data_IF_344493211961
#
_entry.id   IF_344493211961
#
_cell.length_a   1.000
_cell.length_b   1.000
_cell.length_c   1.000
_cell.angle_alpha   90.00
_cell.angle_beta   90.00
_cell.angle_gamma   90.00
#
_symmetry.space_group_name_H-M   'P 1'
#
loop_
_entity.id
_entity.type
_entity.pdbx_description
1 polymer ?
#
# COMPACT_ATOMS: atom_id res chain seq x y z
N UNK A 1 -57.98 45.51 5.53
CA UNK A 1 -56.88 44.60 5.47
C UNK A 1 -57.12 43.48 5.26
N UNK A 2 -56.51 43.25 3.44
CA UNK A 2 -55.98 42.07 2.97
C UNK A 2 -54.36 42.53 2.29
N UNK A 3 -53.18 41.79 2.85
CA UNK A 3 -51.82 41.95 2.13
C UNK A 3 -51.56 41.55 0.83
N UNK A 4 -51.36 42.24 -0.11
CA UNK A 4 -51.01 41.85 -1.72
C UNK A 4 -50.14 40.67 -1.70
N UNK A 5 -50.33 39.65 -2.39
CA UNK A 5 -49.30 38.72 -2.62
C UNK A 5 -48.76 39.78 -4.36
N UNK A 6 -47.12 39.32 -3.24
CA UNK A 6 -45.71 39.59 -4.21
C UNK A 6 -45.43 38.77 -5.10
N UNK A 7 -45.08 38.92 -6.38
CA UNK A 7 -44.61 37.76 -7.52
C UNK A 7 -43.17 38.11 -7.53
N UNK A 8 -42.48 37.20 -6.91
CA UNK A 8 -40.91 37.42 -7.24
C UNK A 8 -40.32 36.39 -8.24
N UNK A 9 -39.79 37.52 -9.33
CA UNK A 9 -39.49 37.38 -10.28
C UNK A 9 -38.06 36.30 -10.52
N UNK A 10 -38.20 34.80 -10.81
CA UNK A 10 -37.27 33.80 -10.77
C UNK A 10 -35.70 34.56 -11.92
N UNK A 11 -35.02 35.31 -11.61
CA UNK A 11 -34.13 35.83 -12.54
C UNK A 11 -33.25 34.30 -12.39
N UNK A 12 -33.03 33.84 -14.08
CA UNK A 12 -32.21 32.90 -14.36
C UNK A 12 -30.54 34.13 -15.30
N UNK A 13 -30.49 33.96 -13.81
CA UNK A 13 -28.79 34.55 -13.97
C UNK A 13 -27.40 33.02 -14.22
N UNK A 14 -27.16 32.65 -15.39
CA UNK A 14 -26.29 32.20 -15.84
C UNK A 14 -24.60 32.42 -15.40
N UNK A 15 -24.94 32.12 -14.33
CA UNK A 15 -23.29 31.98 -13.33
C UNK A 15 -22.20 30.90 -13.68
N UNK A 16 -21.36 30.65 -13.79
CA UNK A 16 -20.60 29.51 -13.90
C UNK A 16 -20.24 29.86 -12.28
N UNK A 17 -20.90 29.35 -11.51
CA UNK A 17 -20.58 28.47 -10.00
C UNK A 17 -19.62 27.64 -10.07
N UNK A 18 -19.23 27.73 -8.86
CA UNK A 18 -17.79 26.37 -8.81
C UNK A 18 -18.79 24.98 -9.07
N UNK A 19 -17.84 24.58 -9.97
CA UNK A 19 -18.28 23.13 -10.06
C UNK A 19 -18.61 22.10 -9.30
N UNK A 20 -17.24 22.25 -8.19
CA UNK A 20 -17.13 21.46 -7.15
C UNK A 20 -16.30 21.70 -6.12
N UNK A 21 -16.54 21.36 -4.44
CA UNK A 21 -15.91 22.12 -3.58
C UNK A 21 -15.04 20.80 -2.97
N UNK A 22 -15.17 19.89 -2.77
CA UNK A 22 -14.26 18.24 -2.83
C UNK A 22 -14.94 17.23 -3.72
N UNK A 23 -14.11 15.90 -3.82
CA UNK A 23 -13.98 15.28 -4.60
C UNK A 23 -15.09 14.13 -4.81
N UNK A 24 -16.21 14.17 -3.97
CA UNK A 24 -17.45 13.62 -4.13
C UNK A 24 -17.95 14.25 -4.95
N UNK A 25 -18.16 15.63 -5.36
CA UNK A 25 -19.33 16.92 -6.25
C UNK A 25 -19.00 16.18 -7.08
N UNK A 26 -17.70 15.54 -7.33
CA UNK A 26 -17.43 15.46 -9.33
C UNK A 26 -17.29 13.83 -9.49
N UNK A 27 -18.30 12.91 -8.46
CA UNK A 27 -18.66 11.46 -8.58
C UNK A 27 -20.08 11.33 -8.44
N UNK A 28 -21.10 12.41 -7.83
CA UNK A 28 -22.53 12.45 -7.95
C UNK A 28 -22.83 12.45 -9.04
N UNK A 29 -22.54 12.54 -10.43
CA UNK A 29 -23.33 12.59 -11.50
C UNK A 29 -22.69 10.88 -12.44
N UNK A 30 -23.87 10.33 -12.73
CA UNK A 30 -23.47 9.19 -13.33
C UNK A 30 -22.78 8.71 -14.46
N UNK A 31 -22.86 9.78 -15.64
CA UNK A 31 -22.35 9.99 -16.14
C UNK A 31 -20.35 10.13 -16.52
N UNK A 32 -20.29 11.06 -14.82
CA UNK A 32 -18.40 11.31 -14.77
C UNK A 32 -17.84 10.31 -13.87
N UNK A 33 -18.85 9.15 -13.25
CA UNK A 33 -18.25 7.78 -12.92
C UNK A 33 -17.48 6.73 -13.48
N UNK A 34 -15.90 7.34 -14.14
CA UNK A 34 -15.11 6.35 -14.74
C UNK A 34 -14.13 5.86 -14.21
N UNK A 35 -14.81 4.73 -13.73
CA UNK A 35 -13.78 3.75 -13.00
C UNK A 35 -11.93 4.15 -13.51
N UNK A 36 -12.04 4.23 -14.88
CA UNK A 36 -10.55 3.67 -15.45
C UNK A 36 -10.24 5.32 -15.56
N UNK A 37 -10.91 6.36 -15.49
CA UNK A 37 -10.74 8.17 -15.56
C UNK A 37 -11.30 8.87 -14.00
N UNK A 38 -11.02 8.34 -12.91
CA UNK A 38 -11.76 9.12 -11.88
C UNK A 38 -11.47 10.95 -11.85
N UNK A 39 -12.39 11.41 -11.47
CA UNK A 39 -12.28 12.46 -11.58
C UNK A 39 -12.12 13.10 -9.96
N UNK A 40 -11.18 14.40 -10.18
CA UNK A 40 -11.22 14.90 -8.42
C UNK A 40 -11.24 16.62 -8.66
N UNK A 41 -11.79 16.55 -7.93
CA UNK A 41 -12.31 18.26 -7.46
C UNK A 41 -11.26 19.38 -7.22
N UNK A 42 -10.26 20.21 -8.33
CA UNK A 42 -8.89 20.84 -8.58
C UNK A 42 -9.68 22.31 -8.97
N UNK A 43 -9.13 23.17 -8.28
CA UNK A 43 -9.88 24.59 -8.41
C UNK A 43 -11.22 24.86 -8.79
N UNK A 44 -11.93 24.33 -8.09
CA UNK A 44 -13.19 24.32 -8.22
C UNK A 44 -14.02 24.09 -9.45
N UNK A 45 -12.95 22.83 -10.31
CA UNK A 45 -13.52 22.00 -11.08
C UNK A 45 -13.35 20.57 -11.16
N UNK A 46 -14.12 19.71 -12.04
CA UNK A 46 -14.35 18.75 -12.27
C UNK A 46 -13.20 17.91 -13.10
N UNK A 47 -11.89 17.72 -12.61
CA UNK A 47 -10.17 17.22 -13.56
C UNK A 47 -10.28 15.89 -13.39
N UNK A 48 -9.97 15.79 -14.63
CA UNK A 48 -9.54 13.77 -14.46
C UNK A 48 -8.12 13.73 -13.67
N UNK A 49 -8.43 13.09 -12.75
CA UNK A 49 -7.01 12.29 -12.27
C UNK A 49 -5.92 12.17 -12.91
N UNK A 50 -6.45 11.73 -13.99
CA UNK A 50 -5.43 11.16 -14.71
C UNK A 50 -5.50 11.68 -16.28
N UNK A 51 -5.00 12.70 -16.39
CA UNK A 51 -5.55 13.97 -18.06
C UNK A 51 -4.67 13.18 -18.69
N UNK A 52 -3.65 11.69 -19.08
CA UNK A 52 -3.07 11.42 -20.00
C UNK A 52 -3.61 9.80 -19.72
N UNK A 53 -4.42 9.86 -19.22
CA UNK A 53 -5.24 8.10 -19.39
C UNK A 53 -4.63 7.80 -17.73
N UNK A 54 -5.26 6.54 -17.71
CA UNK A 54 -5.00 5.61 -16.36
C UNK A 54 -3.59 5.17 -16.53
N UNK A 55 -2.74 5.10 -15.51
CA UNK A 55 -2.29 4.22 -15.57
C UNK A 55 -2.51 2.76 -15.94
N UNK A 56 -1.37 2.12 -17.37
CA UNK A 56 -2.55 1.13 -17.79
C UNK A 56 -2.59 -0.29 -17.30
N UNK A 57 -3.83 -0.11 -16.57
CA UNK A 57 -4.08 -1.56 -15.95
C UNK A 57 -4.66 -2.99 -17.33
N UNK A 58 -3.58 -3.73 -16.81
CA UNK A 58 -4.07 -4.90 -17.24
C UNK A 58 -5.07 -5.38 -17.00
N UNK A 59 -6.16 -5.10 -17.28
CA UNK A 59 -7.68 -5.77 -17.84
C UNK A 59 -7.51 -7.00 -18.44
N UNK A 60 -8.45 -7.63 -18.44
CA UNK A 60 -8.23 -9.28 -18.86
C UNK A 60 -8.58 -9.12 -20.13
N UNK A 61 -7.51 -8.85 -20.90
CA UNK A 61 -7.39 -9.27 -22.35
C UNK A 61 -8.13 -10.21 -22.76
N UNK A 62 -9.01 -10.20 -23.60
CA UNK A 62 -9.42 -11.07 -24.65
C UNK A 62 -8.18 -11.41 -25.66
N UNK A 63 -8.05 -12.95 -25.64
CA UNK A 63 -6.90 -14.03 -26.37
C UNK A 63 -7.96 -13.77 -28.17
N UNK A 64 -7.62 -12.26 -28.87
CA UNK A 64 -8.22 -12.09 -29.93
C UNK A 64 -7.01 -13.43 -30.54
N UNK A 65 -8.11 -14.34 -31.05
CA UNK A 65 -7.46 -15.32 -32.33
C UNK A 65 -6.63 -14.60 -33.25
N UNK A 66 -5.45 -14.96 -33.46
CA UNK A 66 -4.83 -14.84 -35.12
C UNK A 66 -5.43 -15.39 -36.33
N UNK A 67 -5.15 -14.65 -37.57
CA UNK A 67 -5.60 -15.25 -38.60
C UNK A 67 -4.69 -13.85 -39.59
N UNK A 68 -3.72 -14.15 -39.81
CA UNK A 68 -3.61 -14.69 -41.45
C UNK A 68 -3.44 -13.79 -42.56
N UNK A 69 -2.34 -13.57 -42.58
CA UNK A 69 -2.23 -12.23 -44.05
C UNK A 69 -0.83 -11.92 -44.47
N UNK A 70 -0.11 -12.59 -45.83
CA UNK A 70 1.00 -12.14 -46.01
C UNK A 70 1.14 -11.02 -46.59
N UNK A 71 2.53 -10.65 -46.67
CA UNK A 71 3.39 -9.38 -47.97
C UNK A 71 2.70 -9.16 -49.36
N UNK A 72 3.76 -7.60 -48.98
CA UNK A 72 3.84 -6.54 -50.55
C UNK A 72 4.17 -5.43 -50.67
N UNK A 73 5.66 -5.77 -50.72
CA UNK A 73 5.67 -4.46 -51.13
C UNK A 73 5.66 -3.67 -52.13
N UNK A 74 6.38 -2.39 -52.14
CA UNK A 74 6.18 -1.30 -53.29
C UNK A 74 6.43 0.15 -52.83
N UNK A 75 7.65 0.38 -53.51
CA UNK A 75 8.49 1.43 -53.67
C UNK A 75 7.83 2.38 -54.87
N UNK A 76 8.47 4.18 -54.29
CA UNK A 76 9.16 5.05 -55.04
C UNK A 76 7.68 5.89 -55.61
N UNK A 77 7.71 7.43 -55.74
CA UNK A 77 8.22 8.00 -56.71
C UNK A 77 7.13 9.02 -56.92
N UNK A 78 7.09 10.46 -57.01
CA UNK A 78 6.38 11.77 -57.39
C UNK A 78 6.82 13.12 -57.08
N UNK A 79 7.77 13.77 -57.63
CA UNK A 79 7.87 15.53 -57.61
C UNK A 79 6.83 16.18 -58.53
N UNK A 80 6.73 17.13 -57.87
CA UNK A 80 6.79 18.03 -58.34
C UNK A 80 6.93 19.96 -57.53
N UNK A 81 7.01 21.08 -58.45
CA UNK A 81 7.68 21.73 -57.11
C UNK A 81 6.90 23.16 -57.46
N UNK A 82 6.77 24.03 -56.15
CA UNK A 82 6.96 25.35 -56.19
C UNK A 82 5.61 26.53 -56.41
N UNK A 83 5.61 27.68 -55.36
CA UNK A 83 4.67 28.45 -54.61
C UNK A 83 4.69 29.97 -55.56
N UNK A 84 3.69 30.89 -54.86
CA UNK A 84 3.26 31.30 -53.89
C UNK A 84 2.51 32.50 -53.44
N UNK A 85 2.21 32.65 -52.43
CA UNK A 85 1.13 33.68 -51.81
C UNK A 85 -0.01 32.95 -50.90
N UNK A 86 -0.12 33.34 -49.59
CA UNK A 86 -0.27 34.45 -48.63
C UNK A 86 -0.11 34.24 -47.28
N UNK A 87 -0.24 35.03 -46.82
CA UNK A 87 -0.09 35.36 -45.06
C UNK A 87 -1.09 35.02 -44.04
N UNK A 88 -1.12 33.76 -43.46
CA UNK A 88 -1.37 33.65 -42.21
C UNK A 88 -0.14 33.68 -40.79
N UNK A 89 -0.20 35.02 -40.53
CA UNK A 89 0.37 35.10 -38.87
C UNK A 89 -0.29 34.23 -38.31
N UNK A 90 -0.25 33.18 -37.48
CA UNK A 90 -0.56 32.25 -36.84
C UNK A 90 0.05 31.98 -35.52
N UNK A 91 0.21 32.94 -34.65
CA UNK A 91 1.06 32.14 -33.29
C UNK A 91 1.63 30.72 -33.10
N UNK A 92 3.26 30.97 -33.39
CA UNK A 92 3.73 30.28 -32.28
C UNK A 92 3.42 30.21 -30.83
N UNK A 93 2.31 30.02 -30.59
CA UNK A 93 2.56 29.80 -29.48
C UNK A 93 3.36 28.23 -28.68
N UNK A 94 4.58 28.40 -28.29
CA UNK A 94 4.96 27.11 -27.84
C UNK A 94 4.15 26.38 -26.68
N UNK A 95 3.67 25.30 -26.89
CA UNK A 95 3.09 24.52 -26.18
C UNK A 95 3.99 23.94 -24.74
N UNK A 96 4.92 24.90 -24.66
CA UNK A 96 5.80 24.42 -23.55
C UNK A 96 5.22 24.60 -22.21
N UNK A 97 4.15 24.76 -21.69
CA UNK A 97 3.82 24.19 -20.95
C UNK A 97 3.96 23.25 -20.30
N UNK A 98 4.95 22.75 -19.84
CA UNK A 98 4.97 21.35 -19.29
C UNK A 98 4.27 20.83 -18.53
N UNK A 99 3.38 19.51 -17.93
CA UNK A 99 2.28 19.51 -16.90
C UNK A 99 2.98 19.65 -15.69
N UNK A 100 2.32 19.54 -14.96
CA UNK A 100 2.45 19.51 -13.18
C UNK A 100 3.82 18.54 -12.36
N UNK A 101 4.04 18.16 -13.27
CA UNK A 101 4.61 16.86 -13.30
C UNK A 101 6.00 16.71 -13.99
N UNK A 102 6.26 17.67 -14.89
CA UNK A 102 7.38 17.81 -15.97
C UNK A 102 8.70 18.73 -15.21
N UNK A 103 8.47 18.68 -13.62
CA UNK A 103 9.52 18.71 -12.64
C UNK A 103 11.44 17.54 -12.67
N UNK A 104 11.61 17.57 -12.55
CA UNK A 104 13.56 17.11 -12.72
C UNK A 104 12.82 15.91 -12.30
N UNK A 105 13.05 14.63 -12.00
CA UNK A 105 13.04 13.18 -11.45
C UNK A 105 14.16 12.43 -10.83
N UNK A 106 14.27 12.34 -10.06
CA UNK A 106 15.56 11.09 -9.26
C UNK A 106 15.34 10.02 -10.14
N UNK A 107 16.04 9.46 -10.48
CA UNK A 107 16.15 8.13 -11.05
C UNK A 107 15.87 7.07 -10.27
N UNK A 108 15.95 7.68 -8.57
CA UNK A 108 15.45 6.09 -7.39
C UNK A 108 14.21 7.04 -6.74
N UNK A 109 13.98 8.35 -6.70
CA UNK A 109 13.02 8.59 -5.57
C UNK A 109 12.20 9.43 -6.32
N UNK A 110 12.42 9.33 -7.23
CA UNK A 110 11.47 10.63 -8.37
C UNK A 110 11.57 12.07 -8.12
N UNK A 111 10.65 12.42 -7.81
CA UNK A 111 10.03 13.67 -6.87
C UNK A 111 10.28 13.46 -5.18
N UNK A 112 10.56 12.63 -4.45
CA UNK A 112 10.21 12.21 -3.16
C UNK A 112 11.55 13.34 -2.74
N UNK A 113 11.77 13.78 -1.73
CA UNK A 113 12.65 14.63 -1.16
C UNK A 113 13.61 14.00 0.11
N UNK A 114 14.83 13.37 -0.12
CA UNK A 114 15.24 12.72 0.74
C UNK A 114 15.89 13.49 1.67
N UNK A 115 15.72 13.20 3.48
CA UNK A 115 16.01 13.89 4.20
C UNK A 115 17.37 13.80 4.67
N UNK A 116 18.46 15.00 5.36
CA UNK A 116 19.75 14.71 5.51
C UNK A 116 19.66 13.46 6.75
N UNK A 117 21.15 13.14 6.51
CA UNK A 117 21.38 11.61 7.45
C UNK A 117 21.05 10.44 6.78
N UNK A 118 20.11 10.28 6.47
CA UNK A 118 19.49 8.94 5.15
C UNK A 118 20.46 9.40 4.17
N UNK A 119 20.18 7.76 3.20
CA UNK A 119 20.78 7.38 2.05
C UNK A 119 19.97 6.69 1.40
N UNK A 120 19.70 6.25 -0.49
CA UNK A 120 18.71 5.97 -1.06
C UNK A 120 20.30 4.87 -1.82
N UNK A 121 20.91 4.66 -1.60
CA UNK A 121 22.08 2.96 -1.98
C UNK A 121 21.53 2.08 -3.09
N UNK A 122 20.71 1.55 -3.02
CA UNK A 122 20.44 0.67 -4.05
C UNK A 122 18.56 0.64 -5.07
N UNK A 123 18.61 0.62 -6.16
CA UNK A 123 17.11 0.61 -6.38
C UNK A 123 16.98 -0.47 -7.62
N UNK A 124 15.51 -1.10 -7.99
CA UNK A 124 15.27 -2.25 -8.85
C UNK A 124 13.95 -1.96 -9.30
N UNK A 125 13.78 -1.89 -10.46
CA UNK A 125 12.56 -2.35 -10.89
C UNK A 125 11.57 -3.25 -10.10
N UNK A 126 10.50 -2.79 -9.79
CA UNK A 126 9.31 -3.76 -9.38
C UNK A 126 8.49 -4.49 -10.53
N UNK A 127 8.60 -5.87 -10.54
CA UNK A 127 8.14 -6.21 -11.68
C UNK A 127 6.20 -6.07 -11.37
N UNK A 128 5.93 -5.76 -12.51
CA UNK A 128 4.36 -5.43 -13.26
C UNK A 128 3.52 -6.32 -12.17
N UNK A 129 2.71 -5.87 -11.49
CA UNK A 129 1.74 -6.38 -10.60
C UNK A 129 2.01 -7.24 -9.45
N UNK A 130 3.10 -7.34 -9.02
CA UNK A 130 3.73 -7.34 -7.32
C UNK A 130 3.17 -6.25 -6.43
N UNK A 131 2.15 -6.53 -5.85
CA UNK A 131 1.41 -5.52 -4.91
C UNK A 131 2.35 -6.08 -3.36
N UNK A 132 2.83 -6.90 -3.06
CA UNK A 132 3.84 -6.77 -1.69
C UNK A 132 4.72 -7.40 -1.74
N UNK A 133 5.62 -7.06 -0.98
CA UNK A 133 7.35 -7.83 -1.18
C UNK A 133 7.36 -8.44 0.19
N UNK A 134 8.55 -9.17 0.41
CA UNK A 134 9.32 -9.69 1.59
C UNK A 134 10.91 -10.05 1.27
N UNK A 135 11.59 -9.76 2.21
CA UNK A 135 13.36 -10.44 1.90
C UNK A 135 13.78 -11.19 3.19
N UNK A 136 14.20 -12.24 2.29
CA UNK A 136 14.36 -13.50 3.39
C UNK A 136 15.90 -13.39 3.45
N UNK A 137 16.71 -13.31 5.03
CA UNK A 137 18.17 -13.57 4.87
C UNK A 137 18.17 -12.61 5.82
N UNK A 138 19.58 -13.32 6.48
CA UNK A 138 20.37 -12.10 7.52
C UNK A 138 20.83 -10.91 6.98
N UNK A 139 21.09 -11.03 5.68
CA UNK A 139 21.66 -9.82 5.07
C UNK A 139 23.19 -10.17 4.37
N UNK A 140 24.23 -9.62 3.95
CA UNK A 140 23.99 -8.28 3.20
C UNK A 140 23.15 -9.07 2.08
N UNK A 141 23.05 -10.15 1.62
CA UNK A 141 22.39 -10.81 0.37
C UNK A 141 20.96 -10.80 0.56
N UNK A 142 20.05 -11.11 0.47
CA UNK A 142 18.60 -11.75 0.20
C UNK A 142 17.90 -11.65 -0.65
N UNK A 143 16.95 -12.68 -0.61
CA UNK A 143 16.03 -13.50 -1.37
C UNK A 143 14.74 -12.21 -1.16
N UNK A 144 14.30 -12.44 -2.30
CA UNK A 144 13.01 -11.34 -2.54
C UNK A 144 11.82 -12.02 -2.85
N UNK A 145 11.07 -12.26 -2.39
CA UNK A 145 10.01 -13.04 -2.81
C UNK A 145 8.53 -11.65 -3.14
N UNK A 146 7.78 -11.79 -3.60
CA UNK A 146 6.36 -11.39 -4.44
C UNK A 146 5.27 -11.59 -4.51
N UNK A 147 4.18 -11.10 -3.62
CA UNK A 147 3.14 -11.45 -4.08
C UNK A 147 2.50 -10.87 -5.16
N UNK A 148 1.47 -11.42 -5.98
CA UNK A 148 1.12 -10.74 -7.34
C UNK A 148 -0.37 -10.44 -7.04
N UNK A 149 -0.75 -9.35 -7.29
CA UNK A 149 -2.34 -8.72 -7.33
C UNK A 149 -2.68 -9.40 -8.58
N UNK A 150 -2.24 -9.33 -9.97
CA UNK A 150 -3.18 -10.18 -10.91
C UNK A 150 -3.64 -11.77 -10.88
N UNK A 151 -3.24 -12.48 -10.22
CA UNK A 151 -3.25 -14.11 -10.22
C UNK A 151 -3.16 -14.99 -8.67
N UNK A 152 -2.92 -13.43 -7.48
CA UNK A 152 -3.03 -14.13 -6.10
C UNK A 152 -1.64 -14.92 -5.96
N UNK A 153 -1.19 -15.47 -6.69
CA UNK A 153 0.34 -16.17 -6.40
C UNK A 153 1.59 -15.48 -5.65
N UNK A 154 2.28 -16.14 -5.35
CA UNK A 154 3.58 -15.74 -4.39
C UNK A 154 4.57 -16.08 -5.50
N UNK A 155 5.39 -15.18 -5.73
CA UNK A 155 6.55 -15.64 -6.36
C UNK A 155 8.41 -15.30 -6.51
N UNK A 156 8.84 -16.56 -6.15
CA UNK A 156 10.23 -15.89 -6.06
C UNK A 156 10.94 -14.52 -7.22
N UNK A 157 11.33 -13.20 -6.61
CA UNK A 157 11.96 -12.15 -7.49
C UNK A 157 13.40 -12.36 -7.98
N UNK A 158 14.00 -13.05 -6.76
CA UNK A 158 15.86 -13.19 -7.08
C UNK A 158 15.96 -12.50 -6.00
N UNK A 159 17.48 -11.77 -5.96
CA UNK A 159 18.12 -11.64 -5.07
C UNK A 159 18.54 -10.07 -5.12
N UNK A 160 18.04 -8.93 -4.08
CA UNK A 160 18.34 -7.76 -3.90
C UNK A 160 19.74 -7.38 -4.52
N UNK A 161 19.63 -6.04 -4.99
CA UNK A 161 18.80 -5.50 -5.87
C UNK A 161 18.30 -6.07 -7.26
N UNK A 162 18.52 -7.18 -7.94
CA UNK A 162 18.13 -7.80 -9.12
C UNK A 162 16.93 -8.13 -9.05
N UNK A 163 15.93 -7.77 -9.55
CA UNK A 163 14.38 -8.69 -9.45
C UNK A 163 13.58 -8.92 -10.61
N UNK A 164 13.29 -9.93 -10.72
CA UNK A 164 12.65 -10.38 -11.87
C UNK A 164 11.46 -11.23 -11.47
N UNK A 165 10.46 -11.65 -12.55
CA UNK A 165 9.94 -12.55 -12.23
C UNK A 165 9.73 -13.04 -13.31
N UNK A 166 10.79 -14.21 -13.03
CA UNK A 166 11.45 -15.09 -14.07
C UNK A 166 11.05 -16.45 -13.43
N UNK A 167 9.76 -17.09 -12.98
CA UNK A 167 9.84 -18.65 -11.99
C UNK A 167 8.74 -18.88 -12.20
N UNK A 168 8.09 -20.01 -11.39
CA UNK A 168 6.75 -20.82 -11.78
C UNK A 168 6.44 -19.98 -10.07
N UNK A 169 5.61 -19.48 -10.00
CA UNK A 169 4.66 -19.52 -8.75
C UNK A 169 5.10 -20.68 -7.77
N UNK A 170 5.66 -20.10 -6.57
CA UNK A 170 5.47 -20.92 -4.92
C UNK A 170 4.42 -21.51 -4.61
N UNK A 171 3.33 -20.51 -4.33
CA UNK A 171 1.95 -20.98 -4.04
C UNK A 171 1.18 -20.09 -4.04
N UNK A 172 -0.42 -20.48 -4.20
CA UNK A 172 -1.58 -19.36 -3.85
C UNK A 172 -2.15 -19.49 -2.86
N UNK A 173 -1.88 -17.92 -2.81
CA UNK A 173 -2.74 -17.06 -1.16
C UNK A 173 -4.01 -18.00 -0.99
N UNK A 174 -4.84 -18.34 -2.25
CA UNK A 174 -6.26 -18.26 -2.18
C UNK A 174 -6.63 -20.15 -1.85
N UNK A 175 -7.56 -20.19 -0.57
CA UNK A 175 -7.81 -21.24 -0.81
C UNK A 175 -8.56 -22.22 -1.75
N UNK A 176 -8.27 -23.70 -1.49
CA UNK A 176 -9.05 -24.50 -3.02
C UNK A 176 -10.30 -24.34 -2.95
N UNK A 177 -11.10 -23.93 -1.67
CA UNK A 177 -12.71 -23.74 -2.05
C UNK A 177 -13.22 -22.69 -2.66
N UNK A 178 -11.99 -21.34 -2.13
CA UNK A 178 -12.52 -20.14 -2.80
C UNK A 178 -11.70 -19.80 -4.10
N UNK A 179 -11.43 -20.49 -4.93
CA UNK A 179 -10.97 -20.53 -5.88
C UNK A 179 -12.03 -20.34 -7.44
N UNK A 180 -11.70 -18.91 -8.06
CA UNK A 180 -13.14 -18.92 -8.79
C UNK A 180 -14.22 -17.71 -8.00
N UNK A 181 -14.06 -17.43 -7.24
CA UNK A 181 -15.02 -16.46 -6.10
C UNK A 181 -13.86 -15.22 -6.27
N UNK A 182 -14.49 -14.15 -6.24
CA UNK A 182 -13.95 -12.19 -6.03
C UNK A 182 -12.99 -12.79 -4.48
N UNK A 183 -12.21 -12.47 -4.40
CA UNK A 183 -11.46 -12.16 -3.41
C UNK A 183 -10.58 -11.24 -3.34
N UNK A 184 -10.25 -10.43 -2.20
CA UNK A 184 -9.05 -9.04 -1.85
C UNK A 184 -8.00 -9.69 -1.30
N UNK A 185 -6.59 -9.53 -1.98
CA UNK A 185 -5.31 -9.87 -1.72
C UNK A 185 -5.22 -9.18 -0.74
N UNK A 186 -4.57 -9.58 0.53
CA UNK A 186 -3.66 -8.45 1.31
C UNK A 186 -2.95 -7.84 1.24
N UNK A 187 -2.56 -6.82 1.16
CA UNK A 187 -1.26 -5.59 1.23
C UNK A 187 -0.23 -6.26 1.65
N UNK A 188 -0.08 -7.36 2.16
CA UNK A 188 1.27 -7.71 2.72
C UNK A 188 1.79 -9.20 2.42
N UNK A 189 3.04 -9.44 2.54
CA UNK A 189 3.99 -10.50 3.01
C UNK A 189 4.68 -10.35 3.61
N UNK A 190 4.79 -11.81 4.40
CA UNK A 190 5.83 -11.23 5.77
C UNK A 190 6.39 -12.59 5.60
N UNK A 191 7.66 -12.68 6.53
CA UNK A 191 8.50 -13.75 6.85
C UNK A 191 9.10 -14.35 8.04
N UNK A 192 9.24 -15.18 8.31
CA UNK A 192 10.23 -15.41 9.88
C UNK A 192 11.33 -15.91 9.56
N UNK A 193 11.78 -15.96 7.81
CA UNK A 193 12.80 -16.47 7.81
C UNK A 193 12.91 -17.76 7.05
N UNK A 194 11.90 -18.58 7.47
CA UNK A 194 11.89 -20.28 7.28
C UNK A 194 10.49 -20.37 6.42
N UNK A 195 9.99 -19.17 6.55
CA UNK A 195 8.37 -19.28 6.04
C UNK A 195 7.61 -18.45 5.55
N UNK A 196 6.88 -18.01 4.61
CA UNK A 196 6.12 -17.07 3.88
C UNK A 196 4.65 -16.99 4.45
N UNK A 197 3.95 -16.10 4.58
CA UNK A 197 2.49 -15.79 5.40
C UNK A 197 1.93 -14.41 4.50
N UNK A 198 0.77 -14.54 3.43
CA UNK A 198 0.20 -13.70 3.42
C UNK A 198 -0.99 -14.53 3.17
N UNK A 199 -2.15 -13.38 3.10
CA UNK A 199 -3.50 -13.80 2.86
C UNK A 199 -4.53 -13.15 1.95
N UNK A 200 -5.84 -13.06 2.41
CA UNK A 200 -6.75 -12.51 1.49
C UNK A 200 -8.26 -12.75 2.53
N UNK A 201 -9.08 -11.48 2.15
CA UNK A 201 -10.75 -11.83 2.41
C UNK A 201 -11.33 -11.61 1.19
N UNK A 202 -12.63 -11.91 1.76
CA UNK A 202 -14.17 -11.86 0.90
C UNK A 202 -14.83 -11.19 1.00
N UNK A 203 -15.86 -10.42 0.51
CA UNK A 203 -16.96 -10.04 0.72
C UNK A 203 -17.79 -10.84 1.76
N UNK A 204 -18.49 -10.29 2.52
CA UNK A 204 -19.24 -11.29 3.70
C UNK A 204 -19.51 -10.40 4.94
N UNK A 205 -20.35 -10.31 5.78
CA UNK A 205 -20.18 -10.34 7.38
C UNK A 205 -18.68 -11.09 8.42
N UNK A 206 -18.10 -9.69 8.51
CA UNK A 206 -16.47 -10.10 9.18
C UNK A 206 -15.40 -10.11 8.46
N UNK A 207 -16.01 -9.90 6.89
CA UNK A 207 -14.54 -9.71 6.10
C UNK A 207 -13.93 -11.29 5.90
N UNK A 208 -15.17 -12.66 5.78
CA UNK A 208 -14.34 -13.78 5.83
C UNK A 208 -13.07 -13.99 5.10
N UNK A 209 -11.99 -15.09 5.39
CA UNK A 209 -11.13 -14.89 4.51
C UNK A 209 -10.11 -15.65 5.36
N UNK A 210 -8.46 -15.93 4.70
CA UNK A 210 -7.45 -16.94 5.26
C UNK A 210 -5.88 -16.41 4.59
N UNK A 211 -5.57 -16.39 5.83
CA UNK A 211 -4.02 -16.52 6.01
C UNK A 211 -3.37 -17.87 5.00
N UNK A 212 -2.23 -17.82 4.28
CA UNK A 212 -1.82 -18.86 3.83
C UNK A 212 -0.53 -18.92 4.46
N UNK A 213 0.17 -20.25 5.14
CA UNK A 213 1.45 -20.44 5.55
C UNK A 213 2.27 -21.36 4.58
N UNK A 214 2.84 -20.61 4.03
CA UNK A 214 3.69 -21.70 3.15
C UNK A 214 5.50 -22.14 3.71
N UNK A 215 5.96 -23.14 3.48
CA UNK A 215 7.48 -23.30 4.14
C UNK A 215 8.23 -23.28 2.69
N UNK A 216 9.46 -22.44 2.66
CA UNK A 216 10.00 -21.96 1.93
C UNK A 216 11.32 -22.63 1.39
N UNK A 217 12.27 -23.52 2.65
CA UNK A 217 13.02 -24.13 2.67
C UNK A 217 12.66 -25.71 2.65
N UNK A 218 11.52 -25.84 2.63
CA UNK A 218 11.33 -27.71 2.35
C UNK A 218 9.59 -27.20 1.41
N UNK A 219 9.59 -27.46 0.83
CA UNK A 219 8.01 -26.57 -0.38
C UNK A 219 7.53 -28.00 -0.11
N UNK A 220 6.06 -27.77 0.17
CA UNK A 220 5.31 -28.10 0.60
C UNK A 220 3.98 -27.98 0.29
N UNK A 221 2.52 -28.55 0.08
CA UNK A 221 1.19 -27.47 0.69
C UNK A 221 1.29 -26.01 1.15
N UNK A 222 0.55 -25.20 0.94
CA UNK A 222 0.37 -23.98 1.82
C UNK A 222 -0.82 -24.58 2.72
N UNK A 223 -0.48 -24.17 3.98
CA UNK A 223 -1.68 -24.25 5.30
C UNK A 223 -2.37 -23.37 5.18
N UNK A 224 -3.68 -23.52 4.80
CA UNK A 224 -4.63 -22.09 4.84
C UNK A 224 -5.64 -22.03 6.66
N UNK A 225 -5.47 -21.12 6.89
CA UNK A 225 -6.29 -20.92 8.02
C UNK A 225 -7.43 -19.60 8.50
N UNK A 226 -8.35 -20.28 8.69
CA UNK A 226 -9.47 -18.78 8.85
C UNK A 226 -8.92 -17.57 9.42
N UNK A 227 -9.15 -16.96 9.14
CA UNK A 227 -8.58 -15.37 9.44
C UNK A 227 -9.70 -14.40 9.00
N UNK A 228 -10.59 -14.30 9.30
CA UNK A 228 -11.72 -13.02 9.14
C UNK A 228 -10.94 -11.94 9.43
N UNK A 229 -11.15 -10.31 8.11
CA UNK A 229 -10.30 -9.71 8.67
C UNK A 229 -8.89 -9.62 8.90
N UNK A 230 -7.73 -10.09 7.61
CA UNK A 230 -6.73 -10.29 8.24
C UNK A 230 -6.31 -9.03 7.41
N UNK A 231 -6.24 -7.96 7.89
CA UNK A 231 -5.71 -6.19 8.13
C UNK A 231 -3.95 -6.18 7.93
N UNK A 232 -3.36 -6.65 8.81
CA UNK A 232 -1.98 -7.25 8.52
C UNK A 232 -1.42 -7.48 9.29
N UNK A 233 -0.04 -8.03 9.05
CA UNK A 233 1.32 -8.93 9.83
C UNK A 233 2.19 -8.67 9.56
N UNK A 234 3.14 -9.08 10.53
CA UNK A 234 4.09 -8.88 11.15
C UNK A 234 4.52 -9.88 12.02
N UNK A 235 5.99 -10.47 11.76
CA UNK A 235 6.87 -11.81 12.54
C UNK A 235 8.30 -11.39 13.72
N UNK A 236 8.11 -12.27 14.30
CA UNK A 236 9.63 -12.44 15.07
C UNK A 236 9.56 -14.39 14.27
N UNK A 237 11.00 -13.99 15.06
CA UNK A 237 11.33 -15.93 14.38
C UNK A 237 10.23 -16.69 15.10
N UNK A 238 10.22 -17.84 14.38
CA UNK A 238 8.88 -18.89 14.42
C UNK A 238 7.43 -18.31 14.48
N UNK A 239 7.30 -17.39 14.82
CA UNK A 239 5.57 -16.63 15.22
C UNK A 239 5.68 -15.15 14.06
N UNK A 240 4.46 -14.90 13.57
CA UNK A 240 3.49 -14.41 12.89
C UNK A 240 2.66 -13.72 13.89
N UNK A 241 2.12 -12.00 13.73
CA UNK A 241 1.52 -11.52 14.44
C UNK A 241 0.49 -11.15 13.28
N UNK A 242 -0.53 -11.53 13.32
CA UNK A 242 -1.93 -10.58 12.77
C UNK A 242 -2.79 -10.15 13.28
N UNK A 243 -2.95 -8.60 13.03
CA UNK A 243 -4.09 -7.87 13.00
C UNK A 243 -5.17 -8.69 12.34
N UNK A 244 -6.66 -8.85 12.91
CA UNK A 244 -7.75 -9.11 12.56
C UNK A 244 -9.11 -9.19 13.15
N UNK A 245 -9.56 -9.61 12.86
CA UNK A 245 -11.52 -9.68 13.69
C UNK A 245 -11.13 -11.64 14.03
N UNK A 246 -10.50 -12.56 13.82
CA UNK A 246 -10.17 -13.74 13.98
C UNK A 246 -8.76 -14.53 13.45
N UNK A 247 -8.36 -15.76 14.24
CA UNK A 247 -7.43 -16.85 13.63
C UNK A 247 -7.81 -18.23 14.11
N UNK A 248 -8.16 -18.58 13.10
CA UNK A 248 -8.30 -20.02 13.81
C UNK A 248 -9.78 -20.73 14.94
N UNK A 249 -9.65 -19.49 15.61
CA UNK A 249 -10.75 -19.64 16.77
C UNK A 249 -12.28 -19.47 16.82
N UNK A 250 -13.10 -19.65 17.70
CA UNK A 250 -14.41 -19.51 18.09
C UNK A 250 -14.75 -18.95 19.21
N UNK A 251 -15.14 -17.72 19.81
CA UNK A 251 -15.82 -16.89 18.78
C UNK A 251 -14.73 -16.20 18.40
N UNK A 252 -14.72 -15.31 17.18
CA UNK A 252 -13.88 -14.46 16.49
C UNK A 252 -14.19 -13.44 17.36
N UNK A 253 -13.36 -12.96 17.57
CA UNK A 253 -13.16 -11.26 18.38
C UNK A 253 -11.85 -10.32 17.73
N UNK A 254 -12.10 -8.82 17.56
CA UNK A 254 -11.01 -7.97 16.91
C UNK A 254 -9.93 -8.06 17.89
N UNK A 255 -8.51 -8.02 17.63
CA UNK A 255 -7.43 -7.93 18.08
C UNK A 255 -5.97 -8.63 17.49
N UNK A 256 -4.89 -8.72 18.20
CA UNK A 256 -3.65 -9.34 17.42
C UNK A 256 -3.89 -10.60 17.79
N UNK A 257 -3.42 -11.38 16.62
CA UNK A 257 -3.23 -12.93 16.99
C UNK A 257 -1.56 -13.62 16.93
N UNK A 258 -1.44 -14.64 17.58
CA UNK A 258 -0.02 -14.98 17.62
C UNK A 258 -0.21 -16.43 16.28
N UNK A 259 0.45 -16.71 15.68
CA UNK A 259 0.92 -18.00 14.40
C UNK A 259 2.09 -18.71 14.98
N UNK A 260 1.98 -19.41 15.54
CA UNK A 260 3.49 -20.59 16.04
C UNK A 260 2.99 -21.33 15.05
N UNK A 261 4.19 -21.08 14.16
CA UNK A 261 4.23 -21.38 12.72
C UNK A 261 5.11 -23.12 12.88
N UNK A 262 5.78 -23.36 14.13
CA UNK A 262 6.87 -24.24 14.46
C UNK A 262 6.50 -25.47 14.13
N UNK A 263 4.77 -25.58 15.04
CA UNK A 263 3.71 -26.78 15.23
C UNK A 263 3.37 -27.19 13.65
N UNK A 264 3.13 -28.74 13.42
CA UNK A 264 1.94 -29.28 12.54
C UNK A 264 0.69 -29.62 12.90
N UNK A 265 -0.40 -29.31 13.55
CA UNK A 265 -0.79 -27.90 12.60
C UNK A 265 -0.17 -26.89 13.82
N UNK A 266 -0.11 -25.92 12.95
CA UNK A 266 0.34 -24.51 13.65
C UNK A 266 -0.74 -24.20 14.98
N UNK A 267 -0.19 -23.33 15.82
CA UNK A 267 -0.53 -23.36 17.00
C UNK A 267 -1.50 -21.79 16.98
N UNK A 268 -2.21 -21.41 17.27
CA UNK A 268 -2.74 -20.34 17.10
C UNK A 268 -3.80 -19.69 18.80
N UNK A 269 -3.05 -18.66 19.20
CA UNK A 269 -3.99 -18.15 20.19
C UNK A 269 -3.85 -16.33 20.28
N UNK A 270 -4.94 -15.39 21.30
CA UNK A 270 -4.82 -14.23 21.12
C UNK A 270 -3.79 -13.49 21.46
N UNK A 271 -3.02 -13.09 21.01
CA UNK A 271 -1.63 -12.35 21.59
C UNK A 271 -2.19 -11.00 22.10
N UNK A 272 -2.56 -9.82 21.85
CA UNK A 272 -3.21 -8.84 22.38
C UNK A 272 -4.50 -8.64 22.26
N UNK A 273 -4.97 -8.30 23.79
CA UNK A 273 -6.76 -7.72 23.40
C UNK A 273 -6.89 -6.36 22.89
N UNK A 274 -8.26 -5.81 22.39
CA UNK A 274 -7.96 -4.62 22.37
C UNK A 274 -8.88 -4.16 23.71
N UNK A 275 -8.29 -2.93 23.98
CA UNK A 275 -9.25 -2.19 25.05
C UNK A 275 -10.72 -2.11 24.24
N UNK A 276 -11.92 -2.78 25.44
CA UNK A 276 -13.61 -2.69 24.93
C UNK A 276 -13.71 -1.12 24.33
N UNK A 277 -13.32 -0.61 25.21
CA UNK A 277 -13.72 1.02 25.39
C UNK A 277 -13.12 2.16 23.99
N UNK A 278 -12.31 1.31 22.94
CA UNK A 278 -11.59 1.92 21.92
C UNK A 278 -12.69 1.43 20.44
N UNK A 279 -13.46 0.47 20.58
CA UNK A 279 -14.35 -0.27 20.07
C UNK A 279 -13.54 0.06 18.73
N UNK A 280 -12.32 -1.13 18.85
CA UNK A 280 -11.47 -1.19 17.78
C UNK A 280 -11.28 -2.46 17.55
N UNK A 281 -11.08 -2.24 15.63
CA UNK A 281 -11.15 -3.61 14.92
C UNK A 281 -9.94 -3.46 13.66
N UNK A 282 -9.45 -2.77 13.14
CA UNK A 282 -8.27 -3.38 12.29
C UNK A 282 -6.89 -2.38 12.66
N UNK A 283 -5.98 -2.83 12.08
CA UNK A 283 -4.78 -1.85 12.37
C UNK A 283 -3.53 -2.93 11.82
N UNK A 284 -2.50 -1.67 11.86
CA UNK A 284 -1.55 -1.64 11.62
C UNK A 284 0.15 -2.64 12.34
N UNK A 285 0.43 -3.78 11.94
CA UNK A 285 1.52 -4.34 12.57
C UNK A 285 3.08 -4.23 12.02
N UNK A 286 3.87 -4.20 12.71
CA UNK A 286 5.26 -4.12 12.47
C UNK A 286 6.11 -4.85 13.46
N UNK A 287 7.34 -5.40 13.35
CA UNK A 287 8.13 -5.64 14.36
C UNK A 287 9.47 -5.44 14.14
N UNK A 288 10.14 -4.28 15.02
CA UNK A 288 11.64 -4.02 15.02
C UNK A 288 12.92 -4.62 15.08
N UNK A 289 13.69 -4.50 14.43
CA UNK A 289 15.07 -5.21 14.54
C UNK A 289 15.49 -5.68 15.95
N UNK A 290 15.20 -5.25 16.79
CA UNK A 290 15.15 -5.27 18.80
C UNK A 290 13.92 -6.31 19.20
N UNK A 291 12.93 -6.57 18.01
CA UNK A 291 11.67 -7.03 18.28
C UNK A 291 10.79 -6.34 19.18
N UNK A 292 10.93 -5.02 18.79
CA UNK A 292 9.85 -4.32 19.70
C UNK A 292 8.54 -4.38 18.91
N UNK A 293 7.43 -5.35 19.13
CA UNK A 293 6.31 -5.64 18.34
C UNK A 293 5.58 -3.70 17.96
N UNK A 294 5.23 -3.32 17.35
CA UNK A 294 4.34 -1.87 17.18
C UNK A 294 3.04 -2.65 16.40
N UNK A 295 2.04 -2.67 17.40
CA UNK A 295 0.86 -2.95 17.43
C UNK A 295 -0.51 -1.90 17.30
N UNK A 296 -0.94 -1.92 15.91
CA UNK A 296 -2.20 -0.66 15.80
C UNK A 296 -3.60 -1.43 15.98
N UNK A 297 -4.24 -0.69 16.06
CA UNK A 297 -5.58 -0.54 15.90
C UNK A 297 -6.13 0.77 15.25
N UNK A 298 -7.84 0.64 14.41
CA UNK A 298 -8.60 1.90 14.32
C UNK A 298 -9.34 1.91 15.25
N UNK A 299 -9.61 3.01 16.00
CA UNK A 299 -9.82 3.87 16.98
C UNK A 299 -12.06 4.00 16.59
N UNK A 300 -12.26 3.18 16.79
CA UNK A 300 -14.06 3.42 16.58
C UNK A 300 -14.37 4.33 17.06
N UNK A 301 -13.80 5.61 17.96
CA UNK A 301 -14.44 6.65 18.86
C UNK A 301 -14.09 7.52 17.90
N UNK A 302 -12.67 7.70 17.61
CA UNK A 302 -12.34 8.75 17.32
C UNK A 302 -12.26 9.02 15.69
N UNK A 303 -12.21 7.75 15.17
CA UNK A 303 -11.90 7.39 13.88
C UNK A 303 -10.65 7.66 13.16
N UNK A 304 -9.36 6.95 13.97
CA UNK A 304 -8.17 7.36 13.97
C UNK A 304 -7.21 5.95 13.54
N UNK A 305 -6.49 6.13 13.18
CA UNK A 305 -5.51 4.64 13.52
C UNK A 305 -4.44 5.23 14.87
N UNK A 306 -4.33 4.06 15.32
CA UNK A 306 -3.41 4.63 16.53
C UNK A 306 -2.29 3.19 16.56
N UNK A 307 -0.88 3.23 16.95
CA UNK A 307 -0.01 2.42 17.26
C UNK A 307 0.33 2.08 18.73
N UNK A 308 0.83 1.30 19.53
CA UNK A 308 1.27 0.99 20.51
C UNK A 308 2.37 -0.16 20.22
N UNK A 309 3.53 0.14 21.16
CA UNK A 309 4.63 -0.02 20.89
C UNK A 309 4.91 -1.05 22.11
N UNK A 310 5.23 -2.64 22.19
CA UNK A 310 5.43 -3.92 22.98
C UNK A 310 6.32 -4.40 22.76
N UNK A 311 7.22 -4.22 24.21
CA UNK A 311 8.62 -4.78 24.47
C UNK A 311 8.44 -6.22 23.92
N UNK A 312 9.46 -7.17 23.80
CA UNK A 312 9.48 -8.78 24.18
C UNK A 312 9.24 -8.99 25.35
N UNK A 313 9.49 -8.35 26.51
CA UNK A 313 9.07 -8.20 27.81
C UNK A 313 7.61 -8.48 28.11
N UNK A 314 6.77 -7.91 27.44
CA UNK A 314 5.48 -7.72 27.23
C UNK A 314 4.56 -8.86 26.60
N UNK A 315 4.97 -9.20 25.74
CA UNK A 315 4.36 -9.96 24.97
C UNK A 315 5.15 -11.93 24.62
N UNK A 316 6.28 -11.66 25.25
CA UNK A 316 6.58 -13.09 25.07
C UNK A 316 6.08 -13.90 26.12
N UNK A 317 5.73 -13.40 27.08
CA UNK A 317 4.75 -14.02 28.01
C UNK A 317 3.54 -14.63 27.77
N UNK A 318 2.69 -14.19 27.22
CA UNK A 318 1.97 -14.18 26.35
C UNK A 318 1.58 -15.27 25.45
N UNK A 319 2.95 -15.08 24.54
CA UNK A 319 3.43 -16.46 23.39
C UNK A 319 3.02 -17.81 24.31
N UNK A 320 4.10 -17.98 25.16
CA UNK A 320 4.46 -18.69 26.20
C UNK A 320 3.20 -19.59 26.81
N UNK A 321 2.21 -18.84 27.27
CA UNK A 321 1.06 -19.07 28.63
C UNK A 321 0.21 -18.78 27.46
N UNK A 322 0.24 -18.63 26.37
CA UNK A 322 -1.23 -18.05 25.49
C UNK A 322 -2.24 -17.13 26.15
N UNK A 323 -1.95 -16.64 27.10
CA UNK A 323 -2.86 -15.62 27.63
C UNK A 323 -2.97 -14.20 26.85
N UNK A 324 -3.51 -13.53 26.53
CA UNK A 324 -3.38 -12.32 25.67
C UNK A 324 -3.03 -11.08 27.03
N UNK A 325 -2.10 -10.47 26.55
CA UNK A 325 -1.89 -9.02 27.19
C UNK A 325 -3.09 -8.03 26.70
N UNK A 326 -3.52 -7.31 27.33
CA UNK A 326 -3.96 -6.10 27.13
C UNK A 326 -3.03 -4.99 25.86
N UNK A 327 -3.67 -4.61 25.07
CA UNK A 327 -2.80 -3.72 24.35
C UNK A 327 -2.59 -2.58 24.67
N UNK A 328 -3.47 -1.83 25.98
CA UNK A 328 -3.53 -0.33 26.71
C UNK A 328 -2.48 -0.37 27.40
N UNK A 329 -1.57 -1.66 27.73
CA UNK A 329 -0.55 -2.08 28.51
C UNK A 329 1.21 -1.61 27.51
N UNK A 330 0.58 -1.38 26.58
CA UNK A 330 2.21 -1.23 25.41
C UNK A 330 2.10 0.50 25.45
N UNK A 331 3.38 1.11 25.20
CA UNK A 331 3.47 2.22 25.22
C UNK A 331 2.52 3.26 24.03
N UNK A 332 1.88 4.06 23.96
CA UNK A 332 1.22 4.56 22.62
C UNK A 332 2.60 5.32 22.23
N UNK A 333 2.64 5.43 20.72
CA UNK A 333 3.06 6.17 20.31
C UNK A 333 2.19 6.97 19.21
N UNK A 334 2.62 8.61 20.08
CA UNK A 334 2.26 9.54 19.80
C UNK A 334 2.73 10.19 18.08
N UNK A 335 1.98 10.32 17.34
CA UNK A 335 2.00 10.55 15.86
C UNK A 335 1.93 12.16 15.67
N UNK A 336 2.69 13.10 14.72
CA UNK A 336 1.97 14.31 14.56
C UNK A 336 0.99 14.43 13.59
N UNK A 337 0.48 13.51 12.90
CA UNK A 337 -1.32 13.16 11.80
C UNK A 337 -1.32 11.94 11.65
N UNK A 338 -2.38 11.68 10.90
CA UNK A 338 -2.74 10.33 10.85
C UNK A 338 -1.44 9.94 9.81
N UNK A 339 -1.73 8.61 9.67
CA UNK A 339 -0.51 7.20 9.17
C UNK A 339 -1.58 6.31 8.21
N UNK A 340 -0.56 5.67 7.16
CA UNK A 340 -1.40 4.87 6.22
C UNK A 340 -0.64 3.32 6.23
N UNK A 341 0.34 3.43 6.59
CA UNK A 341 0.95 2.19 6.84
C UNK A 341 2.46 2.30 7.48
N UNK A 342 2.96 1.55 8.22
CA UNK A 342 4.13 0.85 9.20
C UNK A 342 5.04 0.25 8.48
N UNK A 343 6.08 0.02 8.57
CA UNK A 343 7.29 -0.63 8.52
C UNK A 343 7.92 -0.94 9.29
N UNK A 344 9.17 -1.96 9.25
CA UNK A 344 10.31 -1.78 10.35
C UNK A 344 11.12 -1.33 9.60
N UNK A 345 12.41 -0.57 10.46
CA UNK A 345 13.38 0.55 9.99
C UNK A 345 14.62 0.29 11.33
N UNK A 346 15.08 -0.55 11.15
CA UNK A 346 15.97 -0.74 11.78
C UNK A 346 15.56 -0.72 13.51
N UNK A 347 16.08 0.08 14.65
CA UNK A 347 15.76 -0.28 15.57
C UNK A 347 14.01 0.65 16.14
N UNK A 348 13.46 0.75 14.84
CA UNK A 348 12.39 1.70 14.83
C UNK A 348 11.49 1.31 13.54
N UNK A 349 10.24 2.23 13.85
CA UNK A 349 9.22 2.41 12.74
C UNK A 349 9.48 3.42 11.58
N UNK A 350 9.53 3.01 10.47
CA UNK A 350 8.87 4.10 9.69
C UNK A 350 7.16 4.05 8.95
N UNK A 351 6.92 5.14 9.14
CA UNK A 351 5.38 5.41 9.06
C UNK A 351 5.33 6.30 7.32
N UNK A 352 3.88 6.10 6.84
CA UNK A 352 3.80 7.10 5.60
C UNK A 352 2.51 7.95 6.17
N UNK A 353 3.02 9.02 6.16
CA UNK A 353 2.12 10.16 6.86
C UNK A 353 1.57 10.81 6.08
N UNK A 354 -0.10 11.28 6.35
CA UNK A 354 -0.46 12.27 5.22
C UNK A 354 -2.55 12.73 6.52
N UNK A 355 -2.97 13.28 5.71
CA UNK A 355 -4.19 13.70 5.74
C UNK A 355 -4.96 12.84 5.18
N UNK A 356 -5.91 12.07 6.21
CA UNK A 356 -6.78 11.19 5.62
C UNK A 356 -8.16 12.24 5.22
N UNK A 357 -8.42 13.08 5.29
CA UNK A 357 -9.83 14.21 5.05
C UNK A 357 -10.07 14.13 3.72
N UNK A 358 -9.25 13.86 2.47
CA UNK A 358 -9.84 13.72 1.60
C UNK A 358 -9.13 12.24 1.00
N UNK A 359 -9.72 11.73 -0.23
CA UNK A 359 -9.54 10.65 -1.07
C UNK A 359 -8.98 11.13 -2.34
N UNK A 360 -8.37 10.34 -2.62
CA UNK A 360 -7.17 9.47 -2.49
C UNK A 360 -6.37 10.24 -1.04
N UNK A 361 -5.93 9.80 -0.33
CA UNK A 361 -5.38 10.63 0.93
C UNK A 361 -4.26 11.58 0.66
N UNK A 362 -4.17 12.73 0.94
CA UNK A 362 -2.63 13.46 0.97
C UNK A 362 -1.24 13.39 1.62
N UNK A 363 -0.71 12.78 1.00
CA UNK A 363 0.68 12.48 2.00
C UNK A 363 1.71 13.48 2.07
N UNK A 364 2.52 13.44 3.26
CA UNK A 364 3.28 14.94 3.48
C UNK A 364 4.18 14.17 3.71
N UNK A 365 4.37 12.71 4.22
CA UNK A 365 6.43 12.50 4.27
C UNK A 365 6.41 11.21 4.97
N UNK A 366 7.45 10.22 4.67
CA UNK A 366 7.56 9.22 5.25
C UNK A 366 8.51 9.26 6.30
N UNK A 367 8.07 8.97 7.78
CA UNK A 367 8.83 9.47 8.84
C UNK A 367 9.33 8.31 10.03
N UNK A 368 10.69 8.39 9.84
CA UNK A 368 10.85 7.35 11.27
C UNK A 368 10.83 7.59 12.83
N UNK A 369 10.21 6.81 13.31
CA UNK A 369 10.07 6.75 14.91
C UNK A 369 10.82 6.13 15.55
N UNK A 370 12.41 6.52 15.82
CA UNK A 370 13.40 5.41 16.81
C UNK A 370 12.25 4.85 18.18
N UNK A 371 12.77 3.42 17.96
CA UNK A 371 12.15 2.66 19.34
C UNK A 371 13.81 2.35 20.25
N UNK A 372 13.54 3.07 21.67
CA UNK A 372 14.30 2.19 22.35
C UNK A 372 14.11 1.24 23.59
N UNK A 373 14.68 0.56 24.20
CA UNK A 373 13.74 -0.82 24.97
C UNK A 373 14.93 -0.16 26.22
N UNK A 374 14.23 0.15 27.23
CA UNK A 374 15.03 0.51 28.93
C UNK A 374 13.77 -0.33 29.91
N UNK A 375 14.35 -1.23 30.67
CA UNK A 375 13.87 -1.86 31.78
C UNK A 375 12.37 -2.34 31.77
N UNK A 376 12.57 -2.87 30.49
CA UNK A 376 10.83 -3.65 29.80
C UNK A 376 10.11 -2.49 29.20
N UNK A 377 10.46 -1.41 29.30
CA UNK A 377 9.66 -0.53 28.48
C UNK A 377 9.84 -0.07 27.10
N UNK A 378 9.13 0.43 26.01
CA UNK A 378 9.63 0.95 24.98
C UNK A 378 9.39 2.84 25.38
N UNK A 379 10.23 3.10 24.77
CA UNK A 379 10.34 4.56 24.90
C UNK A 379 10.60 5.05 23.61
N UNK A 380 9.49 6.07 22.59
CA UNK A 380 9.32 6.62 21.09
C UNK A 380 10.43 7.93 21.23
N UNK A 381 11.26 7.93 20.33
CA UNK A 381 11.73 9.05 19.95
C UNK A 381 10.99 9.86 18.92
N UNK A 382 10.93 11.45 18.62
CA UNK A 382 10.71 11.78 17.89
C UNK A 382 10.26 11.75 16.52
N UNK A 383 8.96 11.40 15.74
CA UNK A 383 8.98 11.60 14.67
C UNK A 383 9.64 12.44 13.75
N UNK A 384 10.91 11.56 13.03
CA UNK A 384 12.08 12.50 11.89
C UNK A 384 11.99 12.17 10.64
N UNK A 385 11.62 13.17 9.90
CA UNK A 385 11.22 12.91 8.07
C UNK A 385 12.61 12.32 7.54
N UNK A 386 12.09 10.89 6.98
CA UNK A 386 13.25 10.35 5.97
C UNK A 386 12.87 10.84 4.37
N UNK A 387 11.46 10.55 3.97
CA UNK A 387 11.37 11.52 2.12
C UNK A 387 10.30 12.22 2.67
N UNK A 388 10.04 13.23 2.14
CA UNK A 388 9.34 14.26 1.80
C UNK A 388 8.66 14.53 0.27
N UNK A 389 7.22 14.29 0.04
CA UNK A 389 6.46 14.84 -0.85
C UNK A 389 6.78 16.24 -1.18
N UNK A 390 6.85 16.91 -2.17
CA UNK A 390 7.15 18.19 -2.66
C UNK A 390 6.18 18.53 -3.88
N UNK A 391 5.24 17.48 -4.06
CA UNK A 391 4.66 17.01 -4.93
C UNK A 391 3.75 16.39 -4.96
N UNK A 392 2.78 15.43 -6.57
CA UNK A 392 1.84 14.61 -6.05
C UNK A 392 2.37 13.61 -7.43
N UNK A 393 3.41 13.72 -7.85
CA UNK A 393 3.82 13.13 -9.24
C UNK A 393 4.71 11.93 -8.79
N UNK A 394 5.22 11.64 -7.61
CA UNK A 394 5.66 10.47 -7.35
C UNK A 394 4.89 9.72 -5.87
N UNK A 395 4.35 8.43 -6.46
CA UNK A 395 3.95 7.82 -5.19
C UNK A 395 4.70 6.97 -4.55
N UNK A 396 3.77 6.79 -2.95
CA UNK A 396 4.30 5.58 -2.29
C UNK A 396 3.44 4.82 -2.49
N UNK A 397 4.00 3.39 -2.60
CA UNK A 397 3.04 1.95 -3.32
C UNK A 397 3.42 1.21 -1.87
N UNK A 398 4.19 0.96 -1.06
CA UNK A 398 4.37 0.51 -0.01
C UNK A 398 5.85 1.28 0.84
N UNK A 399 6.13 0.45 2.33
CA UNK A 399 7.31 0.60 2.95
C UNK A 399 7.02 -1.52 3.53
N UNK A 400 8.63 -1.55 3.40
CA UNK A 400 9.24 -3.24 3.69
C UNK A 400 10.28 -2.82 4.36
N UNK A 401 10.54 -3.90 5.34
CA UNK A 401 11.47 -4.32 6.20
C UNK A 401 12.87 -4.52 4.92
N UNK A 402 14.13 -4.06 4.86
CA UNK A 402 15.09 -5.31 4.48
C UNK A 402 15.97 -4.88 5.53
N UNK A 403 16.23 -5.97 6.11
CA UNK A 403 16.77 -6.13 7.93
C UNK A 403 16.93 -4.87 8.65
N UNK A 404 18.27 -3.99 8.17
CA UNK A 404 17.44 -2.36 9.26
C UNK A 404 17.54 -1.78 8.36
N UNK A 405 17.19 -1.97 6.86
CA UNK A 405 16.68 -1.08 5.97
C UNK A 405 15.70 -0.78 5.57
N UNK A 406 15.36 0.43 5.01
CA UNK A 406 13.60 0.23 4.57
C UNK A 406 13.51 0.14 3.11
N UNK A 407 12.68 -0.97 2.66
CA UNK A 407 12.38 -0.49 1.26
C UNK A 407 11.12 0.01 1.32
N UNK A 408 11.53 1.21 0.19
CA UNK A 408 10.26 2.43 -0.17
C UNK A 408 9.77 1.72 -1.52
N UNK A 409 8.89 1.01 -1.74
CA UNK A 409 8.37 1.10 -3.20
C UNK A 409 7.79 2.79 -3.59
N UNK A 410 8.05 2.79 -4.83
CA UNK A 410 7.60 3.89 -5.69
C UNK A 410 6.92 4.05 -6.88
N UNK A 411 6.00 4.88 -7.42
CA UNK A 411 5.85 5.24 -8.57
C UNK A 411 5.55 6.27 -9.31
N UNK A 412 5.94 6.41 -10.75
CA UNK A 412 6.21 7.95 -10.95
C UNK A 412 6.43 7.68 -12.49
N UNK A 413 6.48 8.68 -13.64
CA UNK A 413 6.79 8.33 -14.63
C UNK A 413 7.99 7.24 -15.73
N UNK A 414 8.82 7.29 -14.48
CA UNK A 414 9.92 6.40 -14.40
C UNK A 414 9.48 4.95 -14.16
N UNK A 415 8.17 4.73 -13.75
CA UNK A 415 7.82 3.31 -13.48
C UNK A 415 7.97 2.83 -12.02
N UNK A 416 7.04 1.35 -11.80
CA UNK A 416 7.38 1.50 -10.36
C UNK A 416 8.95 0.82 -10.01
N UNK A 417 8.86 1.10 -8.67
CA UNK A 417 10.59 0.43 -8.44
C UNK A 417 10.28 0.09 -6.76
N UNK A 418 11.13 -0.50 -5.82
CA UNK A 418 11.91 -0.67 -5.09
C UNK A 418 13.09 0.60 -4.74
N UNK A 419 13.40 1.00 -3.67
CA UNK A 419 14.53 1.78 -3.32
C UNK A 419 14.63 1.23 -1.60
N UNK A 420 16.10 1.50 -1.82
CA UNK A 420 16.56 0.65 -0.43
C UNK A 420 17.21 2.22 0.19
N UNK A 421 16.60 2.66 1.34
CA UNK A 421 16.55 3.68 1.90
C UNK A 421 17.46 2.98 3.26
N UNK A 422 18.45 3.58 3.99
CA UNK A 422 19.71 3.23 4.85
C UNK A 422 19.42 4.32 5.98
N UNK A 423 19.43 4.10 7.42
CA UNK A 423 19.77 4.73 8.55
C UNK A 423 21.30 5.31 8.45
N UNK A 424 21.16 6.37 9.16
CA UNK A 424 22.80 7.48 9.34
C UNK A 424 23.63 5.93 10.51
#
# INVERSE_FOLDING_TARGET
MPVLGTLVLVGLGTGCGSECTNSFDCQEDAEQRDPANPLVCQEEKCVPLYPNGPPTNPGPGDAGTGDGGTDGGGTDGGDNPTPPGDGGTGDGGTDGGGGPCDVPHDAKLGTLQLQAGFSASENSALPVGIIAVTAVGPGPVYTVYGLSGTDNQVYPLGTWPSLQTGGEALFSIVEPSDRGNTVYPSGYLVNDGSRLLSGYTKSGANFPGYVSLYQNQTPASPQYLSAPGNFTAASIQDTFFINGLGLGSNPPEAGIYALQAQTDPPTVSLLARFDPAWEASSGYTAVTAEGVAVLGYFDGLSFANRLRAAAPSLYQPALSSKTPFNLSDATELTLPSDFFTVAAFGNGVALLLGDGSSWPPAYTDVSRVALAISDGSVTPGPATPVLKFTDSCTQVLSLTELGSSLLVGVSDKNGERLVRIDQP
#
